data_IF_027083778403
#
_entry.id   IF_027083778403
#
_cell.length_a   1.000
_cell.length_b   1.000
_cell.length_c   1.000
_cell.angle_alpha   90.00
_cell.angle_beta   90.00
_cell.angle_gamma   90.00
#
_symmetry.space_group_name_H-M   'P 1'
#
loop_
_entity.id
_entity.type
_entity.pdbx_description
1 polymer ?
#
# COMPACT_ATOMS: atom_id res chain seq x y z
N UNK A 1 -41.44 -2.25 -7.03
CA UNK A 1 -40.73 -1.11 -8.23
C UNK A 1 -39.33 -1.25 -7.92
N UNK A 2 -38.67 -1.13 -8.80
CA UNK A 2 -36.89 -1.49 -8.97
C UNK A 2 -36.44 -0.07 -8.67
N UNK A 3 -36.04 -0.15 -7.77
CA UNK A 3 -35.11 1.45 -7.50
C UNK A 3 -33.64 1.15 -8.52
N UNK A 4 -33.87 2.05 -9.51
CA UNK A 4 -32.34 2.55 -10.19
C UNK A 4 -31.03 2.58 -9.83
N UNK A 5 -30.24 1.53 -9.48
CA UNK A 5 -28.72 1.74 -8.99
C UNK A 5 -27.86 2.94 -9.51
N UNK A 6 -26.91 3.50 -9.09
CA UNK A 6 -26.78 4.72 -9.59
C UNK A 6 -25.32 4.35 -9.84
N UNK A 7 -24.55 4.28 -11.11
CA UNK A 7 -22.98 4.25 -11.00
C UNK A 7 -22.11 4.12 -10.12
N UNK A 8 -22.70 5.65 -9.40
CA UNK A 8 -21.33 5.77 -8.20
C UNK A 8 -20.98 4.34 -7.10
N UNK A 9 -22.75 3.88 -7.52
CA UNK A 9 -22.91 2.57 -6.35
C UNK A 9 -22.14 1.75 -6.73
N UNK A 10 -21.97 1.45 -8.04
CA UNK A 10 -21.47 -0.02 -8.59
C UNK A 10 -20.47 0.11 -8.82
N UNK A 11 -19.82 1.53 -9.03
CA UNK A 11 -17.67 1.86 -8.89
C UNK A 11 -17.37 1.47 -7.44
N UNK A 12 -18.33 1.88 -6.64
CA UNK A 12 -17.81 2.09 -5.38
C UNK A 12 -17.82 0.29 -4.59
N UNK A 13 -19.05 -0.68 -4.86
CA UNK A 13 -19.51 -1.32 -4.62
C UNK A 13 -18.28 -2.66 -5.37
N UNK A 14 -18.03 -2.70 -6.55
CA UNK A 14 -16.56 -3.36 -6.89
C UNK A 14 -15.30 -2.94 -6.57
N UNK A 15 -15.20 -1.38 -6.45
CA UNK A 15 -14.04 -0.50 -6.61
C UNK A 15 -13.10 -1.15 -4.90
N UNK A 16 -13.81 -0.53 -3.74
CA UNK A 16 -13.64 -1.16 -2.70
C UNK A 16 -13.06 -2.59 -2.40
N UNK A 17 -13.42 -3.71 -2.75
CA UNK A 17 -13.14 -5.10 -2.40
C UNK A 17 -11.89 -5.27 -3.11
N UNK A 18 -11.82 -4.83 -4.36
CA UNK A 18 -10.78 -5.01 -4.76
C UNK A 18 -9.22 -4.27 -4.72
N UNK A 19 -9.73 -3.03 -4.34
CA UNK A 19 -8.62 -1.73 -4.05
C UNK A 19 -8.39 -2.04 -2.30
N UNK A 20 -9.17 -2.18 -1.77
CA UNK A 20 -9.12 -2.93 -0.16
C UNK A 20 -8.16 -4.62 -0.22
N UNK A 21 -8.82 -5.03 -0.59
CA UNK A 21 -7.81 -6.90 -0.75
C UNK A 21 -6.39 -6.02 -1.56
N UNK A 22 -6.08 -5.58 -2.39
CA UNK A 22 -4.83 -4.63 -2.57
C UNK A 22 -4.08 -3.90 -1.44
N UNK A 23 -4.56 -2.86 -1.15
CA UNK A 23 -4.22 -2.16 0.01
C UNK A 23 -3.44 -3.19 1.27
N UNK A 24 -4.75 -4.30 1.44
CA UNK A 24 -4.34 -5.36 2.65
C UNK A 24 -3.06 -5.80 2.54
N UNK A 25 -3.12 -6.62 1.49
CA UNK A 25 -1.62 -7.24 1.02
C UNK A 25 -0.63 -6.51 1.08
N UNK A 26 -0.52 -5.02 -0.09
CA UNK A 26 0.54 -3.94 0.11
C UNK A 26 1.29 -3.74 1.72
N UNK A 27 0.50 -3.18 2.41
CA UNK A 27 0.42 -2.49 3.80
C UNK A 27 0.85 -3.65 4.41
N UNK A 28 0.07 -4.50 4.53
CA UNK A 28 0.10 -5.90 5.28
C UNK A 28 1.46 -6.37 5.34
N UNK A 29 2.40 -7.11 3.93
CA UNK A 29 3.53 -6.87 3.36
C UNK A 29 4.80 -6.24 4.32
N UNK A 30 4.36 -5.11 4.34
CA UNK A 30 5.27 -4.02 4.22
C UNK A 30 5.80 -3.95 6.03
N UNK A 31 4.30 -4.21 6.79
CA UNK A 31 4.44 -4.44 8.38
C UNK A 31 4.67 -5.83 9.22
N UNK A 32 4.15 -6.85 8.14
CA UNK A 32 4.61 -8.05 8.96
C UNK A 32 5.99 -9.15 7.93
N UNK A 33 6.59 -8.02 7.37
CA UNK A 33 7.34 -8.82 6.25
C UNK A 33 8.67 -9.28 6.92
N UNK A 34 9.49 -10.81 7.02
CA UNK A 34 10.22 -10.93 7.40
C UNK A 34 11.38 -10.61 7.33
N UNK A 35 11.95 -10.13 8.14
CA UNK A 35 13.70 -9.38 8.07
C UNK A 35 14.32 -9.88 7.79
N UNK A 36 14.63 -10.95 7.84
CA UNK A 36 15.84 -11.72 8.49
C UNK A 36 16.25 -12.20 6.88
N UNK A 37 15.47 -12.58 5.60
CA UNK A 37 15.81 -13.06 4.24
C UNK A 37 16.34 -11.44 3.74
N UNK A 38 15.89 -10.72 4.19
CA UNK A 38 17.02 -9.14 3.33
C UNK A 38 18.32 -9.30 3.28
N UNK A 39 19.50 -10.09 4.21
CA UNK A 39 20.12 -10.01 4.01
C UNK A 39 21.39 -10.21 3.37
N UNK A 40 22.10 -9.68 2.83
CA UNK A 40 23.07 -10.04 1.47
C UNK A 40 23.48 -11.44 1.65
N UNK A 41 24.22 -12.27 0.49
CA UNK A 41 24.37 -13.59 0.65
C UNK A 41 25.76 -13.50 0.88
N UNK A 42 26.19 -14.79 2.18
CA UNK A 42 27.84 -14.11 2.41
C UNK A 42 28.55 -14.17 1.61
N UNK A 43 28.72 -15.50 0.28
CA UNK A 43 29.28 -15.13 -0.90
C UNK A 43 29.63 -13.72 -1.48
N UNK A 44 28.45 -12.86 -1.58
CA UNK A 44 28.55 -11.43 -1.78
C UNK A 44 28.62 -10.14 -0.94
N UNK A 45 29.37 -10.38 0.53
CA UNK A 45 29.34 -9.74 1.42
C UNK A 45 30.23 -8.71 1.00
N UNK A 46 30.09 -7.01 1.49
CA UNK A 46 30.81 -6.02 0.77
C UNK A 46 32.09 -6.12 1.16
N UNK A 47 33.18 -5.52 0.97
CA UNK A 47 34.22 -5.48 1.37
C UNK A 47 34.02 -3.80 1.88
N UNK A 48 34.88 -3.22 3.20
CA UNK A 48 34.15 -2.12 3.94
C UNK A 48 34.47 -0.41 3.40
N UNK A 49 34.85 -0.50 1.86
CA UNK A 49 35.49 0.59 1.29
C UNK A 49 34.64 0.83 0.64
N UNK A 50 33.41 -0.06 -0.16
CA UNK A 50 32.34 -0.37 -0.65
C UNK A 50 31.00 0.19 0.33
N UNK A 51 30.82 -0.04 1.36
CA UNK A 51 29.74 0.23 1.96
C UNK A 51 29.86 1.62 2.88
N UNK A 52 30.64 2.67 2.70
CA UNK A 52 30.87 3.78 2.99
C UNK A 52 29.85 4.98 2.85
N UNK A 53 29.07 4.31 1.45
CA UNK A 53 27.79 5.33 1.77
C UNK A 53 26.51 5.30 2.28
N UNK A 54 26.51 3.61 2.98
CA UNK A 54 25.66 3.30 3.64
C UNK A 54 26.03 3.69 5.14
N UNK A 55 26.93 2.87 5.50
CA UNK A 55 27.47 3.42 7.27
C UNK A 55 28.61 3.16 7.17
N UNK A 56 29.49 3.97 8.45
CA UNK A 56 31.08 3.82 8.60
C UNK A 56 31.09 3.24 9.88
N UNK A 57 32.44 2.46 10.20
CA UNK A 57 32.47 1.58 11.40
C UNK A 57 33.92 2.64 11.32
N UNK A 58 33.68 3.08 13.03
CA UNK A 58 35.05 4.05 13.04
C UNK A 58 35.39 3.21 14.30
N UNK A 59 37.01 3.39 14.23
CA UNK A 59 37.74 2.99 15.67
C UNK A 59 38.54 4.10 16.08
N UNK A 60 38.30 4.78 17.04
CA UNK A 60 39.35 6.13 17.53
C UNK A 60 39.22 7.48 16.45
N UNK A 61 37.73 7.55 16.35
CA UNK A 61 37.46 8.64 15.22
C UNK A 61 38.27 8.15 13.64
N UNK A 62 38.94 7.18 13.49
CA UNK A 62 39.49 6.94 12.30
C UNK A 62 38.37 5.84 11.29
N UNK A 63 38.03 5.91 10.42
CA UNK A 63 37.94 4.83 9.52
C UNK A 63 38.14 3.32 9.76
N UNK A 64 37.78 2.14 9.95
CA UNK A 64 38.02 1.27 10.56
C UNK A 64 39.27 0.82 9.00
N UNK A 65 38.32 1.25 8.23
CA UNK A 65 39.40 0.92 6.56
C UNK A 65 40.62 1.34 6.72
N UNK A 66 40.94 2.52 7.35
CA UNK A 66 42.00 3.08 7.31
C UNK A 66 43.43 1.95 8.22
N UNK A 67 42.40 1.73 9.52
CA UNK A 67 43.11 0.71 10.27
C UNK A 67 43.77 -0.43 9.46
N UNK A 68 42.71 -0.82 9.18
CA UNK A 68 43.03 -2.40 8.04
C UNK A 68 44.45 -2.42 6.94
N UNK A 69 43.61 -0.89 6.14
CA UNK A 69 44.97 -0.54 5.21
C UNK A 69 46.30 -0.36 5.71
N UNK A 70 46.59 -0.17 6.35
CA UNK A 70 47.83 0.31 8.14
C UNK A 70 48.39 -0.97 8.49
N UNK A 71 47.09 -1.94 8.85
CA UNK A 71 47.85 -3.25 9.07
C UNK A 71 48.07 -2.91 10.67
N UNK A 72 46.92 -2.06 11.31
CA UNK A 72 47.10 -1.56 12.82
C UNK A 72 46.64 -2.11 13.50
N UNK A 73 46.06 -2.87 12.95
CA UNK A 73 45.04 -4.31 13.88
C UNK A 73 45.77 -5.83 13.67
N UNK A 74 45.51 -6.27 14.62
CA UNK A 74 45.81 -7.60 14.93
C UNK A 74 45.23 -8.78 15.72
N UNK A 75 44.70 -9.60 15.21
CA UNK A 75 43.30 -10.73 15.50
C UNK A 75 44.28 -11.81 16.46
N UNK A 76 44.13 -12.77 17.23
CA UNK A 76 44.68 -13.57 18.14
C UNK A 76 43.87 -15.38 17.25
N UNK A 77 44.47 -16.00 16.32
CA UNK A 77 44.04 -16.97 16.21
C UNK A 77 43.81 -18.39 17.03
N UNK A 78 42.97 -19.06 16.99
CA UNK A 78 42.62 -20.53 17.30
C UNK A 78 43.73 -21.29 18.79
N UNK A 79 45.01 -21.07 17.51
CA UNK A 79 46.26 -21.40 18.12
C UNK A 79 47.19 -20.21 18.85
N UNK A 80 46.69 -19.17 19.08
CA UNK A 80 47.33 -18.44 20.06
C UNK A 80 48.34 -17.70 19.44
N UNK A 81 48.73 -17.46 17.99
CA UNK A 81 49.39 -16.99 17.20
C UNK A 81 48.56 -15.73 16.85
N UNK A 82 49.64 -14.49 17.02
CA UNK A 82 48.57 -13.07 16.72
C UNK A 82 48.91 -12.89 15.11
N UNK A 83 48.12 -12.15 14.10
CA UNK A 83 48.08 -11.97 12.56
C UNK A 83 47.70 -10.49 12.74
N UNK A 84 47.90 -10.26 11.49
CA UNK A 84 47.32 -9.02 11.28
C UNK A 84 46.28 -9.03 10.29
N UNK A 85 45.41 -8.12 10.63
CA UNK A 85 43.56 -8.32 10.32
C UNK A 85 43.76 -7.28 8.71
N UNK A 86 43.87 -8.19 7.47
CA UNK A 86 43.70 -7.57 5.93
C UNK A 86 42.63 -6.82 5.82
N UNK A 87 42.40 -6.16 4.82
CA UNK A 87 40.61 -5.39 4.50
C UNK A 87 40.26 -6.80 3.55
N UNK A 88 40.73 -7.96 3.05
CA UNK A 88 39.78 -8.99 2.94
C UNK A 88 39.68 -9.77 3.89
N UNK A 89 39.64 -9.59 5.17
CA UNK A 89 39.11 -10.44 5.99
C UNK A 89 38.22 -10.38 6.46
N UNK A 90 37.37 -8.74 6.20
CA UNK A 90 36.45 -8.03 6.80
C UNK A 90 36.08 -7.80 5.87
N UNK A 91 34.44 -8.38 5.45
CA UNK A 91 33.45 -8.58 4.98
C UNK A 91 32.43 -8.60 5.48
N UNK A 92 31.29 -7.03 5.10
CA UNK A 92 30.28 -6.69 5.89
C UNK A 92 28.75 -7.26 4.44
N UNK A 93 27.62 -7.77 5.58
CA UNK A 93 26.71 -7.69 4.35
C UNK A 93 25.34 -6.90 5.13
N UNK A 94 25.16 -6.33 4.01
CA UNK A 94 23.86 -5.38 4.06
C UNK A 94 22.60 -5.74 3.94
N UNK A 95 21.60 -5.48 5.17
CA UNK A 95 20.13 -5.84 4.94
C UNK A 95 19.35 -4.63 4.47
N UNK A 96 19.14 -5.42 3.58
CA UNK A 96 18.34 -4.38 1.85
C UNK A 96 16.74 -3.97 2.97
N UNK A 97 16.50 -4.75 4.04
CA UNK A 97 14.74 -4.89 4.68
C UNK A 97 14.15 -3.23 4.16
N UNK A 98 15.04 -2.15 4.97
CA UNK A 98 14.08 -1.03 4.64
C UNK A 98 14.10 -0.33 3.43
N UNK A 99 14.79 -0.51 2.42
CA UNK A 99 14.72 -0.21 0.73
C UNK A 99 13.18 -0.86 0.34
N UNK A 100 13.35 -2.35 0.44
CA UNK A 100 12.44 -2.90 0.17
C UNK A 100 11.02 -2.73 1.19
N UNK A 101 11.12 -2.30 2.27
CA UNK A 101 9.74 -1.80 3.01
C UNK A 101 9.26 -0.79 2.49
N UNK A 102 10.19 0.23 2.13
CA UNK A 102 9.53 1.50 1.32
C UNK A 102 8.60 1.51 0.12
N UNK A 103 9.64 0.39 -0.66
CA UNK A 103 8.93 -0.08 -1.90
C UNK A 103 7.61 -0.07 -1.25
N UNK A 104 7.50 -1.30 -0.90
CA UNK A 104 6.18 -1.83 -0.65
C UNK A 104 5.07 -0.77 0.12
N UNK A 105 5.49 0.49 0.52
CA UNK A 105 4.72 0.91 1.57
C UNK A 105 4.59 2.38 0.16
N UNK A 106 5.06 2.24 -0.48
CA UNK A 106 4.99 2.96 -1.53
C UNK A 106 4.00 2.55 -2.36
N UNK A 107 3.71 1.84 -2.52
CA UNK A 107 2.33 1.20 -3.48
C UNK A 107 1.44 1.33 -2.42
N UNK A 108 1.71 0.64 -1.42
CA UNK A 108 0.46 1.07 -0.21
C UNK A 108 -0.23 2.32 -0.20
N UNK A 109 0.63 3.54 -0.62
CA UNK A 109 -0.07 4.90 -0.25
C UNK A 109 -1.04 4.61 -1.88
N UNK A 110 -0.60 3.95 -2.89
CA UNK A 110 -1.24 4.07 -4.23
C UNK A 110 -2.78 3.53 -4.36
N UNK A 111 -2.23 2.02 -3.60
CA UNK A 111 -4.02 1.38 -3.25
C UNK A 111 -4.50 2.17 -2.36
N UNK A 112 -3.90 2.74 -1.12
CA UNK A 112 -4.94 3.87 0.23
C UNK A 112 -6.00 4.40 -0.47
N UNK A 113 -4.90 5.57 -1.85
CA UNK A 113 -5.76 6.23 -2.83
C UNK A 113 -6.82 5.96 -3.09
N UNK A 114 -6.35 4.78 -4.17
CA UNK A 114 -7.38 3.88 -4.76
C UNK A 114 -8.51 3.42 -4.10
N UNK A 115 -8.42 3.43 -3.02
CA UNK A 115 -9.23 2.41 -1.95
C UNK A 115 -10.23 3.60 -1.12
N UNK A 116 -10.16 4.98 -1.09
CA UNK A 116 -10.39 6.25 -0.71
C UNK A 116 -11.27 6.64 -1.71
N UNK A 117 -11.00 6.69 -3.07
CA UNK A 117 -11.81 6.85 -4.03
C UNK A 117 -13.16 5.86 -4.10
N UNK A 118 -12.62 4.97 -3.84
CA UNK A 118 -13.74 3.72 -3.98
C UNK A 118 -14.87 3.69 -3.12
N UNK A 119 -14.47 4.12 -2.14
CA UNK A 119 -15.09 3.82 -1.01
C UNK A 119 -16.14 5.23 -0.85
N UNK A 120 -15.48 6.49 -1.57
CA UNK A 120 -15.83 7.84 -1.32
C UNK A 120 -17.23 7.61 -2.36
N UNK A 121 -17.58 6.99 -3.68
CA UNK A 121 -18.19 6.60 -4.73
C UNK A 121 -19.18 5.68 -3.86
N UNK A 122 -18.75 4.83 -3.11
CA UNK A 122 -19.62 3.98 -2.47
C UNK A 122 -20.45 4.58 -1.84
N UNK A 123 -20.14 5.76 -0.70
CA UNK A 123 -20.66 6.39 0.24
C UNK A 123 -21.54 7.53 -0.52
N UNK A 124 -21.26 8.10 -1.44
CA UNK A 124 -21.91 9.08 -2.26
C UNK A 124 -23.50 8.18 -2.89
N UNK A 125 -22.73 6.95 -3.50
CA UNK A 125 -23.71 6.24 -4.71
C UNK A 125 -24.92 5.39 -3.40
N UNK A 126 -24.47 5.38 -2.16
CA UNK A 126 -25.36 4.71 -1.54
C UNK A 126 -26.42 6.16 -0.85
N UNK A 127 -25.37 7.16 -0.11
CA UNK A 127 -26.46 8.51 0.01
C UNK A 127 -27.35 8.81 -1.06
N UNK A 128 -26.65 8.65 -2.42
CA UNK A 128 -28.51 9.31 -3.22
C UNK A 128 -29.11 7.75 -3.41
N UNK A 129 -28.61 6.63 -3.46
CA UNK A 129 -29.93 5.44 -3.39
C UNK A 129 -31.01 5.59 -2.63
N UNK A 130 -30.31 5.99 -1.51
CA UNK A 130 -31.49 6.45 0.21
C UNK A 130 -31.99 7.46 -0.31
N UNK A 131 -31.83 8.49 -0.68
CA UNK A 131 -32.45 9.63 -1.02
C UNK A 131 -33.71 9.80 -1.59
N UNK A 132 -33.07 8.62 -2.94
CA UNK A 132 -34.04 8.78 -4.47
C UNK A 132 -35.19 7.81 -3.80
N UNK A 133 -35.79 7.72 -2.54
CA UNK A 133 -36.89 6.93 -2.08
C UNK A 133 -38.32 7.55 -2.80
N UNK A 134 -38.73 6.87 -3.17
CA UNK A 134 -40.06 6.94 -4.09
C UNK A 134 -41.06 7.73 -3.80
N UNK A 135 -41.16 9.06 -4.35
CA UNK A 135 -42.09 9.79 -4.55
C UNK A 135 -43.41 8.98 -4.37
N UNK A 136 -44.48 9.53 -3.48
CA UNK A 136 -45.70 9.13 -3.21
C UNK A 136 -46.16 9.03 -4.17
N UNK A 137 -47.19 7.79 -4.95
CA UNK A 137 -47.81 7.77 -5.96
C UNK A 137 -48.56 9.59 -6.07
N UNK A 138 -48.77 10.28 -6.71
CA UNK A 138 -49.78 11.41 -7.03
C UNK A 138 -51.22 10.08 -7.19
N UNK A 139 -51.71 9.86 -6.50
CA UNK A 139 -53.18 8.92 -6.44
C UNK A 139 -53.84 10.34 -7.09
N UNK A 140 -53.93 9.63 -8.46
CA UNK A 140 -54.49 10.68 -9.79
C UNK A 140 -56.28 10.59 -9.37
N UNK A 141 -56.60 11.78 -9.17
CA UNK A 141 -57.69 11.36 -8.50
C UNK A 141 -58.48 12.42 -9.98
N UNK A 142 -58.87 11.12 -10.55
CA UNK A 142 -59.59 11.83 -11.52
C UNK A 142 -60.49 10.31 -11.62
N UNK A 143 -61.50 10.94 -10.79
CA UNK A 143 -63.14 10.75 -11.16
C UNK A 143 -64.08 11.15 -9.79
N UNK A 144 -65.41 11.92 -9.86
CA UNK A 144 -65.92 12.30 -11.11
C UNK A 144 -66.00 13.89 -10.61
N UNK A 145 -66.58 14.29 -11.63
CA UNK A 145 -67.74 15.24 -11.62
C UNK A 145 -67.96 15.79 -13.39
N UNK A 146 -69.18 16.04 -13.61
CA UNK A 146 -70.00 16.99 -14.62
C UNK A 146 -69.90 16.53 -16.08
N UNK A 147 -70.96 16.20 -16.26
CA UNK A 147 -72.38 16.56 -16.68
C UNK A 147 -72.74 17.52 -18.13
N UNK A 148 -73.47 16.65 -18.47
CA UNK A 148 -74.58 17.58 -19.72
C UNK A 148 -74.08 18.36 -21.24
N UNK A 149 -74.18 17.31 -22.21
CA UNK A 149 -75.50 17.73 -23.40
C UNK A 149 -75.47 17.04 -24.12
N UNK A 150 -77.08 16.33 -24.32
CA UNK A 150 -78.11 16.70 -24.93
C UNK A 150 -77.95 17.10 -26.31
N UNK A 151 -78.31 16.30 -27.14
CA UNK A 151 -78.92 16.28 -28.54
C UNK A 151 -79.04 14.87 -28.71
N UNK A 152 -79.89 14.47 -29.35
CA UNK A 152 -81.22 14.52 -30.39
C UNK A 152 -80.99 14.84 -31.91
N UNK A 153 -80.97 13.69 -32.60
CA UNK A 153 -81.33 13.60 -33.56
C UNK A 153 -81.30 12.12 -34.21
N UNK A 154 -82.70 11.25 -34.54
CA UNK A 154 -83.48 11.35 -35.25
C UNK A 154 -83.73 9.76 -36.04
N UNK A 155 -84.48 9.34 -36.32
CA UNK A 155 -85.23 8.23 -36.50
C UNK A 155 -86.58 7.05 -35.96
#
# INVERSE_FOLDING_TARGET
MKRKMNLLLIIGLVGTPIAGTQFGIDYGRAIWGETQIWWTPQQLALPLEQTSNQFQILLDNEPLANHLTRNSLTALGAEGLAYFVTPEMVRVRLNNWPQVQAGMLHMAVYSALALGVSLTCLIVGALEFFRHAPAPRQRASELPTLRSSRRRSGG
#
